data_IF_902691428987
#
_entry.id   IF_902691428987
#
_cell.length_a   1.000
_cell.length_b   1.000
_cell.length_c   1.000
_cell.angle_alpha   90.00
_cell.angle_beta   90.00
_cell.angle_gamma   90.00
#
_symmetry.space_group_name_H-M   'P 1'
#
loop_
_entity.id
_entity.type
_entity.pdbx_description
1 polymer ?
#
# COMPACT_ATOMS: atom_id res chain seq x y z
N UNK A 1 -21.18 -47.47 -4.34
CA UNK A 1 -20.14 -45.69 -4.58
C UNK A 1 -20.84 -45.32 -3.26
N UNK A 2 -19.47 -45.16 -2.54
CA UNK A 2 -19.94 -44.39 -1.05
C UNK A 2 -19.75 -43.04 -1.14
N UNK A 3 -20.59 -42.64 -0.64
CA UNK A 3 -20.40 -41.31 -0.42
C UNK A 3 -19.73 -40.36 0.58
N UNK A 4 -18.28 -39.87 0.60
CA UNK A 4 -17.62 -39.21 1.12
C UNK A 4 -18.79 -37.68 1.76
N UNK A 5 -18.68 -38.11 3.03
CA UNK A 5 -18.99 -37.00 3.39
C UNK A 5 -17.25 -35.85 4.09
N UNK A 6 -17.60 -34.75 3.36
CA UNK A 6 -16.69 -34.01 4.01
C UNK A 6 -16.56 -33.84 5.25
N UNK A 7 -15.57 -33.66 6.57
CA UNK A 7 -15.80 -33.26 7.39
C UNK A 7 -15.42 -31.88 7.86
N UNK A 8 -16.73 -31.27 8.69
CA UNK A 8 -16.71 -30.06 8.83
C UNK A 8 -14.87 -29.79 9.92
N UNK A 9 -14.22 -29.05 9.37
CA UNK A 9 -13.13 -28.35 9.74
C UNK A 9 -13.90 -27.79 11.22
N UNK A 10 -13.22 -28.48 12.51
CA UNK A 10 -13.71 -27.52 14.03
C UNK A 10 -12.72 -25.98 13.46
N UNK A 11 -13.72 -25.17 13.14
CA UNK A 11 -12.44 -23.66 13.02
C UNK A 11 -12.22 -23.41 14.68
N UNK A 12 -11.03 -23.76 15.00
CA UNK A 12 -10.23 -23.60 16.58
C UNK A 12 -10.34 -21.74 16.83
N UNK A 13 -11.29 -21.62 18.16
CA UNK A 13 -11.63 -20.71 18.83
C UNK A 13 -10.19 -19.88 18.96
N UNK A 14 -10.28 -18.73 18.11
CA UNK A 14 -9.13 -17.92 18.49
C UNK A 14 -8.80 -17.60 19.63
N UNK A 15 -7.92 -17.73 20.41
CA UNK A 15 -7.14 -17.65 21.43
C UNK A 15 -7.72 -15.89 21.47
N UNK A 16 -8.56 -15.33 22.60
CA UNK A 16 -8.79 -13.91 23.15
C UNK A 16 -7.24 -13.07 23.14
N UNK A 17 -7.15 -12.09 22.37
CA UNK A 17 -5.69 -11.34 22.74
C UNK A 17 -5.02 -10.45 23.90
N UNK A 18 -4.25 -10.71 25.13
CA UNK A 18 -4.08 -9.96 25.59
C UNK A 18 -4.58 -8.15 25.71
N UNK A 19 -5.23 -8.39 26.36
CA UNK A 19 -5.67 -6.32 26.84
C UNK A 19 -4.74 -5.98 27.67
N UNK A 20 -4.27 -4.70 27.12
CA UNK A 20 -3.56 -3.46 27.09
C UNK A 20 -2.17 -3.42 26.75
N UNK A 21 -1.33 -2.67 27.24
CA UNK A 21 0.14 -2.17 26.83
C UNK A 21 1.53 -3.33 27.24
N UNK A 22 1.93 -3.45 26.40
CA UNK A 22 2.86 -4.13 26.86
C UNK A 22 4.60 -3.56 26.57
N UNK A 23 5.02 -3.78 27.31
CA UNK A 23 6.98 -2.94 26.74
C UNK A 23 7.63 -3.89 26.62
N UNK A 24 8.14 -3.46 25.57
CA UNK A 24 9.12 -4.33 24.48
C UNK A 24 10.54 -3.08 24.47
N UNK A 25 11.78 -4.06 24.37
CA UNK A 25 12.85 -3.69 24.15
C UNK A 25 13.16 -4.16 22.48
N UNK A 26 13.40 -3.41 21.65
CA UNK A 26 13.42 -3.81 20.09
C UNK A 26 14.84 -4.17 19.39
N UNK A 27 15.02 -5.13 19.23
CA UNK A 27 16.48 -5.90 18.93
C UNK A 27 17.13 -5.54 17.62
N UNK A 28 15.92 -5.77 16.70
CA UNK A 28 16.31 -5.77 14.99
C UNK A 28 15.08 -5.29 14.59
N UNK A 29 14.95 -5.12 13.10
CA UNK A 29 14.20 -5.07 12.37
C UNK A 29 13.80 -6.07 11.15
N UNK A 30 12.69 -6.29 10.44
CA UNK A 30 12.51 -7.49 9.69
C UNK A 30 12.76 -6.61 8.07
N UNK A 31 12.76 -7.44 6.59
CA UNK A 31 12.98 -6.81 5.96
C UNK A 31 11.86 -5.98 5.16
N UNK A 32 10.82 -6.36 5.73
CA UNK A 32 9.24 -5.64 6.07
C UNK A 32 8.85 -4.67 6.74
N UNK A 33 10.28 -4.30 7.55
CA UNK A 33 10.15 -2.60 8.58
C UNK A 33 9.48 -3.16 9.66
N UNK A 34 9.16 -4.32 10.33
CA UNK A 34 8.67 -4.46 11.81
C UNK A 34 10.07 -4.68 12.71
N UNK A 35 9.92 -4.16 14.06
CA UNK A 35 10.48 -4.41 15.00
C UNK A 35 10.40 -5.77 15.50
N UNK A 36 11.70 -6.71 15.73
CA UNK A 36 11.61 -7.67 16.47
C UNK A 36 12.34 -7.37 17.88
N UNK A 37 11.30 -7.90 18.60
CA UNK A 37 11.43 -8.04 19.82
C UNK A 37 11.62 -9.33 20.73
N UNK A 38 11.93 -10.06 21.86
CA UNK A 38 11.31 -11.16 22.22
C UNK A 38 10.95 -11.11 24.31
N UNK A 39 9.68 -11.47 23.87
CA UNK A 39 8.48 -11.77 25.10
C UNK A 39 8.36 -12.74 25.69
N UNK A 40 9.05 -13.03 26.78
CA UNK A 40 8.99 -14.11 27.43
C UNK A 40 9.65 -15.19 26.76
N UNK A 41 10.78 -14.83 25.93
CA UNK A 41 11.71 -15.51 24.65
C UNK A 41 11.06 -16.39 23.98
N UNK A 42 9.77 -15.78 23.80
CA UNK A 42 9.22 -16.13 22.38
C UNK A 42 9.55 -14.44 21.34
N UNK A 43 9.24 -14.79 19.96
CA UNK A 43 9.19 -13.34 18.93
C UNK A 43 8.42 -12.68 18.57
N UNK A 44 8.30 -11.83 19.08
CA UNK A 44 7.34 -10.52 18.87
C UNK A 44 7.47 -9.67 17.67
N UNK A 45 7.04 -9.50 16.98
CA UNK A 45 7.12 -8.62 15.51
C UNK A 45 6.62 -7.61 15.38
N UNK A 46 6.72 -6.14 16.00
CA UNK A 46 6.26 -4.80 16.25
C UNK A 46 5.88 -4.05 15.26
N UNK A 47 4.81 -3.95 14.58
CA UNK A 47 4.78 -2.53 13.75
C UNK A 47 5.23 -1.21 14.50
N UNK A 48 6.17 -0.09 13.43
CA UNK A 48 6.01 0.76 13.89
C UNK A 48 7.21 1.03 14.68
N UNK A 49 8.09 0.09 14.88
CA UNK A 49 9.35 -0.07 15.79
C UNK A 49 10.63 -0.18 15.09
N UNK A 50 11.57 0.38 15.69
CA UNK A 50 12.36 0.46 15.53
C UNK A 50 14.28 -0.18 16.18
N UNK A 51 14.88 -0.25 15.58
CA UNK A 51 16.11 -1.11 16.39
C UNK A 51 16.57 0.23 18.00
N UNK A 52 16.80 -0.69 18.73
CA UNK A 52 17.34 0.09 19.81
C UNK A 52 16.18 0.84 20.68
N UNK A 53 15.12 0.74 20.21
CA UNK A 53 14.03 1.41 21.20
C UNK A 53 13.61 0.85 22.39
N UNK A 54 12.45 1.34 23.14
CA UNK A 54 11.94 1.10 23.89
C UNK A 54 10.44 1.72 23.75
N UNK A 55 9.60 0.49 23.37
CA UNK A 55 8.52 0.87 23.22
C UNK A 55 7.24 0.45 23.62
N UNK A 56 6.41 0.95 24.16
CA UNK A 56 4.55 0.23 24.32
C UNK A 56 3.85 -0.33 23.08
N UNK A 57 3.49 -1.54 22.96
CA UNK A 57 2.47 -1.88 21.86
C UNK A 57 1.32 -2.68 22.50
N UNK A 58 0.49 -3.47 21.91
CA UNK A 58 -0.42 -4.18 21.71
C UNK A 58 -0.43 -5.40 21.18
N UNK A 59 -0.79 -6.22 21.72
CA UNK A 59 -0.63 -7.40 20.50
C UNK A 59 -1.97 -7.23 19.69
N UNK A 60 -1.79 -7.59 18.20
CA UNK A 60 -2.42 -7.74 17.03
C UNK A 60 -2.98 -9.18 16.86
N UNK A 61 -2.10 -10.12 17.16
CA UNK A 61 -2.23 -11.53 16.46
C UNK A 61 -1.22 -12.35 17.23
N UNK A 62 -1.63 -13.38 17.73
CA UNK A 62 -0.68 -14.43 18.84
C UNK A 62 -0.87 -15.68 17.99
N UNK A 63 0.10 -16.34 17.31
CA UNK A 63 0.83 -17.59 16.67
C UNK A 63 0.99 -18.27 17.57
N UNK A 64 1.40 -19.63 17.16
CA UNK A 64 2.32 -20.83 17.84
C UNK A 64 3.87 -20.13 18.15
N UNK A 65 4.75 -19.57 17.01
CA UNK A 65 6.12 -19.72 17.43
C UNK A 65 6.54 -18.06 16.98
N UNK A 66 5.22 -16.99 17.38
CA UNK A 66 6.05 -15.94 17.14
C UNK A 66 4.33 -15.01 16.94
N UNK A 67 4.36 -13.22 17.57
CA UNK A 67 3.36 -12.99 17.86
C UNK A 67 3.56 -11.31 17.11
N UNK A 68 2.30 -10.90 16.77
CA UNK A 68 2.08 -9.65 16.11
C UNK A 68 1.60 -8.68 17.10
N UNK A 69 2.48 -7.57 16.85
CA UNK A 69 2.14 -6.35 17.86
C UNK A 69 1.93 -4.94 16.54
N UNK A 70 1.86 -3.97 17.36
CA UNK A 70 1.69 -2.53 16.74
C UNK A 70 2.44 -1.40 18.46
N UNK A 71 3.01 -0.80 17.68
CA UNK A 71 3.64 0.14 19.30
C UNK A 71 2.94 0.70 18.75
N UNK A 72 2.08 1.58 20.16
CA UNK A 72 1.54 2.68 20.78
C UNK A 72 1.97 3.95 21.15
N UNK A 73 2.90 3.56 21.96
CA UNK A 73 4.53 4.70 22.31
C UNK A 73 5.48 4.15 22.17
N UNK A 74 6.42 5.38 21.83
CA UNK A 74 7.92 5.31 21.81
C UNK A 74 8.62 5.82 22.80
N UNK A 75 8.85 5.27 23.66
CA UNK A 75 9.34 5.63 25.33
C UNK A 75 10.85 5.99 25.18
N UNK A 76 11.77 5.59 24.46
CA UNK A 76 12.82 5.63 23.84
C UNK A 76 13.52 6.07 22.53
N UNK A 77 13.58 6.61 21.85
CA UNK A 77 13.04 6.81 20.39
C UNK A 77 15.16 6.27 19.69
N UNK A 78 14.85 5.75 18.53
CA UNK A 78 16.21 5.23 17.81
C UNK A 78 16.54 6.81 17.13
N UNK A 79 18.20 7.21 16.80
CA UNK A 79 18.41 8.56 16.31
C UNK A 79 18.06 8.35 14.92
N UNK A 80 17.44 7.12 14.41
CA UNK A 80 17.46 6.52 13.18
C UNK A 80 15.83 7.33 13.06
N UNK A 81 15.03 7.75 13.63
CA UNK A 81 13.66 7.61 13.90
C UNK A 81 13.26 9.02 13.55
N UNK A 82 12.49 9.15 12.45
CA UNK A 82 11.90 10.55 11.51
C UNK A 82 10.23 10.41 11.96
N UNK A 83 9.73 11.95 12.03
CA UNK A 83 8.46 11.97 11.78
C UNK A 83 8.09 11.72 10.54
N UNK A 84 6.67 10.53 10.81
CA UNK A 84 6.94 10.28 8.99
C UNK A 84 6.08 11.36 8.27
N UNK A 85 6.43 11.48 6.81
CA UNK A 85 6.09 12.57 5.92
C UNK A 85 4.46 13.06 5.21
N UNK A 86 3.75 11.41 5.26
CA UNK A 86 2.59 11.16 5.57
C UNK A 86 1.60 11.34 6.33
N UNK A 87 0.83 12.20 6.80
CA UNK A 87 -0.06 12.28 7.60
C UNK A 87 -1.31 11.25 8.15
N UNK A 88 -1.34 10.27 7.01
CA UNK A 88 -2.01 9.04 7.06
C UNK A 88 -1.10 7.84 7.42
N UNK A 89 0.28 8.04 7.36
CA UNK A 89 1.05 6.51 7.66
C UNK A 89 0.34 5.65 8.94
N UNK A 90 -0.09 6.27 9.92
CA UNK A 90 -0.62 5.24 11.05
C UNK A 90 -1.63 4.87 10.68
N UNK A 91 -2.85 4.78 10.19
CA UNK A 91 -3.49 4.20 10.16
C UNK A 91 -3.80 3.42 8.05
N UNK A 92 -2.97 4.06 6.84
CA UNK A 92 -2.78 3.45 6.18
C UNK A 92 -1.51 3.05 5.90
N UNK A 93 -2.03 1.33 5.55
CA UNK A 93 -1.02 0.28 5.15
C UNK A 93 -0.25 0.29 4.12
N UNK A 94 -0.40 1.87 3.49
CA UNK A 94 0.35 1.41 2.28
C UNK A 94 2.12 1.77 2.40
N UNK A 95 2.41 1.96 3.13
CA UNK A 95 3.92 2.17 3.45
C UNK A 95 4.27 1.60 5.23
N UNK A 96 5.71 1.01 5.25
CA UNK A 96 6.21 0.47 6.52
C UNK A 96 7.01 1.26 6.96
N UNK A 97 7.73 1.77 6.65
CA UNK A 97 9.19 2.78 6.96
C UNK A 97 8.93 3.83 6.93
N UNK A 98 7.80 5.01 7.04
CA UNK A 98 8.36 6.33 6.90
C UNK A 98 8.66 6.96 8.47
N UNK A 99 8.33 6.30 9.29
CA UNK A 99 8.90 6.63 10.21
C UNK A 99 10.45 6.27 10.65
N UNK A 100 11.25 6.07 9.62
CA UNK A 100 12.78 5.36 9.71
C UNK A 100 13.63 6.70 8.59
N UNK A 101 14.29 6.84 8.95
CA UNK A 101 15.25 7.77 8.15
C UNK A 101 15.39 7.08 7.01
N UNK A 102 15.43 7.83 5.27
CA UNK A 102 15.78 7.35 4.31
C UNK A 102 16.69 6.64 3.96
N UNK A 103 17.70 7.61 4.31
CA UNK A 103 18.87 6.74 4.48
C UNK A 103 19.62 5.35 5.16
N UNK A 104 18.67 5.25 6.42
CA UNK A 104 18.74 3.86 7.55
C UNK A 104 17.87 3.18 6.91
N UNK A 105 16.91 3.21 5.84
CA UNK A 105 16.06 2.41 4.80
C UNK A 105 17.40 1.73 4.25
N UNK A 106 17.57 2.55 3.26
CA UNK A 106 18.60 1.94 2.11
C UNK A 106 19.80 1.08 2.93
N UNK A 107 20.42 1.52 4.10
CA UNK A 107 21.10 0.58 4.57
C UNK A 107 21.16 -0.31 4.92
N UNK A 108 19.74 -0.69 6.14
CA UNK A 108 18.69 -1.49 6.73
C UNK A 108 18.48 -2.79 5.32
N UNK A 109 18.50 -2.38 4.02
CA UNK A 109 17.91 -3.19 3.17
C UNK A 109 19.11 -3.50 2.20
N UNK A 110 20.45 -3.28 2.47
CA UNK A 110 21.34 -3.69 2.04
C UNK A 110 22.02 -4.60 3.16
N UNK A 111 21.97 -3.89 4.35
CA UNK A 111 22.56 -5.16 5.39
C UNK A 111 21.81 -6.42 5.30
N UNK A 112 20.79 -6.56 5.54
CA UNK A 112 19.57 -7.78 4.82
C UNK A 112 19.61 -8.90 3.84
N UNK A 113 20.00 -7.39 2.90
CA UNK A 113 20.97 -8.43 1.52
C UNK A 113 21.91 -9.28 1.80
N UNK A 114 23.23 -8.53 2.30
CA UNK A 114 24.44 -8.84 2.80
C UNK A 114 24.14 -10.02 3.80
N UNK A 115 23.51 -10.15 5.15
CA UNK A 115 23.40 -11.43 6.25
C UNK A 115 22.66 -12.68 5.26
N UNK A 116 21.70 -12.39 4.22
CA UNK A 116 21.17 -13.36 3.26
C UNK A 116 22.26 -14.17 2.85
N UNK A 117 23.08 -13.42 1.98
CA UNK A 117 24.25 -14.00 0.87
C UNK A 117 24.94 -14.88 1.56
N UNK A 118 25.07 -14.10 3.54
CA UNK A 118 26.11 -14.87 3.45
C UNK A 118 25.57 -16.17 4.41
N UNK A 119 24.56 -16.46 5.27
CA UNK A 119 23.53 -16.71 5.94
C UNK A 119 23.27 -18.44 4.95
N UNK A 120 22.44 -17.80 3.95
CA UNK A 120 21.88 -18.68 3.13
C UNK A 120 22.41 -19.37 1.58
N UNK A 121 22.89 -18.26 1.09
CA UNK A 121 23.68 -18.07 -0.22
C UNK A 121 25.27 -18.36 0.16
N UNK A 122 25.95 -18.81 1.39
CA UNK A 122 27.07 -18.76 1.81
C UNK A 122 28.30 -18.57 1.19
N UNK A 123 27.98 -16.65 0.34
CA UNK A 123 29.10 -17.07 -0.70
C UNK A 123 28.92 -15.07 0.10
N UNK A 124 30.15 -14.70 -0.26
CA UNK A 124 30.87 -12.79 0.04
C UNK A 124 30.47 -12.20 -1.31
N UNK A 125 30.15 -11.02 -1.30
CA UNK A 125 30.53 -10.62 -2.58
C UNK A 125 32.15 -9.73 -2.33
N UNK A 126 32.74 -10.13 -3.81
CA UNK A 126 33.80 -9.72 -3.69
C UNK A 126 33.60 -7.53 -3.41
N UNK A 127 33.01 -7.38 -4.28
CA UNK A 127 32.35 -5.79 -4.36
C UNK A 127 31.05 -5.77 -3.88
N UNK A 128 30.75 -4.35 -2.95
CA UNK A 128 29.26 -4.09 -2.81
C UNK A 128 29.82 -2.57 -3.34
N UNK A 129 28.43 -2.56 -4.60
CA UNK A 129 28.27 -1.34 -4.69
C UNK A 129 27.35 -0.49 -4.54
N UNK A 130 27.88 1.18 -4.57
CA UNK A 130 26.53 1.69 -3.92
C UNK A 130 24.96 1.59 -4.19
N UNK A 131 24.36 1.85 -3.12
CA UNK A 131 22.58 1.32 -3.62
C UNK A 131 22.03 2.64 -5.11
N UNK A 132 21.44 2.07 -5.47
CA UNK A 132 20.39 3.13 -6.49
C UNK A 132 19.53 3.65 -5.62
N UNK A 133 19.52 4.53 -5.64
CA UNK A 133 18.71 5.45 -5.03
C UNK A 133 17.42 6.41 -5.90
N UNK A 134 16.60 6.70 -5.62
CA UNK A 134 15.43 7.80 -6.13
C UNK A 134 14.87 8.66 -5.57
N UNK A 135 14.02 9.22 -6.00
CA UNK A 135 13.06 10.53 -5.00
C UNK A 135 12.27 9.26 -3.64
N UNK A 136 12.19 9.92 -2.64
CA UNK A 136 11.57 9.43 -1.52
C UNK A 136 10.15 9.74 -1.40
N UNK A 137 9.39 10.98 -2.68
CA UNK A 137 8.06 11.21 -2.89
C UNK A 137 7.72 11.16 -4.28
N UNK A 138 6.45 11.03 -4.86
CA UNK A 138 6.02 10.83 -6.46
C UNK A 138 6.69 9.73 -6.99
N UNK A 139 7.30 8.85 -6.09
CA UNK A 139 7.85 7.89 -7.11
C UNK A 139 6.90 6.61 -7.68
N UNK A 140 5.97 6.45 -7.18
CA UNK A 140 4.87 5.48 -7.50
C UNK A 140 4.07 5.60 -8.54
N UNK A 141 4.84 5.60 -9.42
CA UNK A 141 3.30 5.35 -10.81
C UNK A 141 2.40 4.75 -11.14
N UNK A 142 2.51 3.16 -10.59
CA UNK A 142 1.52 2.59 -10.60
C UNK A 142 0.73 2.27 -9.13
N UNK A 143 -0.81 1.93 -9.13
CA UNK A 143 -1.30 1.97 -7.94
C UNK A 143 -2.93 1.51 -7.84
N UNK A 144 -3.18 0.58 -7.42
CA UNK A 144 -4.47 -0.23 -7.28
C UNK A 144 -5.30 0.54 -5.90
N UNK A 145 -5.97 1.35 -6.30
CA UNK A 145 -6.71 2.05 -4.82
C UNK A 145 -8.59 1.42 -4.91
N UNK A 146 -8.70 0.62 -4.17
CA UNK A 146 -9.86 0.77 -3.64
C UNK A 146 -10.84 1.19 -3.16
N UNK A 147 -11.85 1.21 -3.32
CA UNK A 147 -12.83 2.16 -3.77
C UNK A 147 -13.88 1.58 -3.04
N UNK A 148 -15.03 2.33 -1.53
CA UNK A 148 -15.69 1.95 -1.05
C UNK A 148 -16.66 3.18 -0.87
N UNK A 149 -18.25 3.06 -0.78
CA UNK A 149 -18.99 3.95 -0.67
C UNK A 149 -19.16 3.20 1.49
N UNK A 150 -18.53 4.54 2.00
CA UNK A 150 -18.90 4.66 3.66
C UNK A 150 -19.79 5.11 4.06
N UNK A 151 -21.15 4.91 4.69
CA UNK A 151 -22.83 5.21 4.78
C UNK A 151 -22.56 5.94 6.33
N UNK A 152 -21.47 5.48 6.88
CA UNK A 152 -21.12 6.53 8.30
C UNK A 152 -20.43 7.89 8.03
N UNK A 153 -20.13 7.90 6.98
CA UNK A 153 -18.67 8.68 7.10
C UNK A 153 -19.83 9.62 5.65
N UNK A 154 -20.68 9.28 4.88
CA UNK A 154 -21.89 9.83 3.87
C UNK A 154 -20.64 9.90 2.83
N UNK A 155 -19.58 9.26 2.47
CA UNK A 155 -18.60 9.40 1.21
C UNK A 155 -18.39 8.25 0.80
N UNK A 156 -17.70 8.20 -0.80
CA UNK A 156 -16.69 7.33 -0.76
C UNK A 156 -15.55 7.35 -0.29
N UNK A 157 -14.51 6.69 -0.14
CA UNK A 157 -13.21 5.98 0.67
C UNK A 157 -12.62 6.09 -0.55
N UNK A 158 -11.71 6.46 -1.24
CA UNK A 158 -10.40 5.83 -2.05
C UNK A 158 -9.04 5.89 -1.67
N UNK A 159 -8.56 4.72 -2.05
CA UNK A 159 -7.12 5.09 -1.40
C UNK A 159 -6.66 3.22 -1.42
N UNK A 160 -5.88 3.34 -0.03
CA UNK A 160 -5.33 1.54 0.05
C UNK A 160 -5.75 0.79 1.43
N UNK A 161 -5.54 -0.49 1.76
CA UNK A 161 -6.23 -0.61 2.76
C UNK A 161 -5.01 -0.18 4.20
N UNK A 162 -6.07 -0.44 4.73
CA UNK A 162 -5.67 -0.39 6.79
C UNK A 162 -4.45 -1.20 6.88
N UNK A 163 -3.41 -1.12 8.17
CA UNK A 163 -3.13 -2.56 8.32
C UNK A 163 -3.81 -3.76 8.49
N UNK A 164 -3.65 -4.68 8.05
CA UNK A 164 -4.18 -6.02 8.39
C UNK A 164 -5.34 -6.26 8.63
N UNK A 165 -6.54 -5.42 7.91
CA UNK A 165 -7.71 -5.19 7.46
C UNK A 165 -7.93 -5.03 6.12
N UNK A 166 -9.15 -5.47 5.63
CA UNK A 166 -10.01 -5.33 4.44
C UNK A 166 -10.62 -3.90 4.20
N UNK A 167 -10.64 -2.74 5.29
CA UNK A 167 -11.21 -1.57 5.38
C UNK A 167 -10.28 -0.98 4.53
N UNK A 168 -10.73 0.46 3.39
CA UNK A 168 -10.05 1.29 3.12
C UNK A 168 -9.57 2.32 4.30
N UNK A 169 -8.09 2.57 4.27
CA UNK A 169 -7.74 3.80 5.00
C UNK A 169 -8.69 5.10 4.30
N UNK A 170 -9.04 5.51 5.50
CA UNK A 170 -9.33 6.94 5.29
C UNK A 170 -8.33 8.13 5.07
N UNK A 171 -8.23 8.22 3.83
CA UNK A 171 -7.14 9.25 3.58
C UNK A 171 -7.12 10.19 2.44
N UNK A 172 -6.77 11.60 2.19
CA UNK A 172 -7.12 12.42 1.33
C UNK A 172 -5.97 12.97 0.34
N UNK A 173 -4.71 12.33 0.81
CA UNK A 173 -3.45 12.53 -0.47
C UNK A 173 -2.97 11.13 -0.14
N UNK A 174 -1.66 11.02 -1.18
CA UNK A 174 -0.74 10.17 -1.00
C UNK A 174 0.23 10.34 -1.78
N UNK A 175 1.46 10.96 -0.81
CA UNK A 175 2.85 11.86 -0.96
C UNK A 175 3.90 10.65 -1.58
N UNK A 176 3.47 9.65 -1.69
CA UNK A 176 4.07 8.52 -2.32
C UNK A 176 3.86 7.83 -3.92
N UNK A 177 2.73 8.72 -3.74
CA UNK A 177 1.90 8.35 -5.51
C UNK A 177 2.66 9.46 -6.64
N UNK A 178 2.47 9.30 -7.87
CA UNK A 178 2.53 10.34 -8.59
C UNK A 178 1.61 11.53 -8.09
N UNK A 179 2.01 13.11 -8.10
CA UNK A 179 1.33 14.01 -7.56
C UNK A 179 0.16 14.50 -8.47
N UNK A 180 -0.07 14.06 -9.56
CA UNK A 180 -1.03 14.16 -10.62
C UNK A 180 -2.27 13.50 -9.76
N UNK A 181 -2.13 12.07 -9.22
CA UNK A 181 -3.16 11.44 -8.92
C UNK A 181 -2.99 11.17 -7.35
N UNK A 182 -1.79 11.38 -6.78
CA UNK A 182 -1.88 11.67 -5.55
C UNK A 182 -2.59 12.71 -4.87
N UNK A 183 -2.29 14.02 -5.09
CA UNK A 183 -3.35 15.15 -4.85
C UNK A 183 -4.84 14.93 -5.12
N UNK A 184 -5.03 14.39 -5.77
CA UNK A 184 -6.58 14.18 -6.43
C UNK A 184 -7.60 13.53 -5.50
N UNK A 185 -7.46 12.30 -4.99
CA UNK A 185 -7.77 11.40 -3.94
C UNK A 185 -9.27 11.74 -3.67
N UNK A 186 -9.53 12.98 -3.07
CA UNK A 186 -10.63 13.51 -2.74
C UNK A 186 -11.42 13.78 -4.17
N UNK A 187 -10.91 14.79 -5.27
CA UNK A 187 -11.62 15.09 -6.69
C UNK A 187 -12.39 13.49 -6.89
N UNK A 188 -11.23 12.85 -6.84
CA UNK A 188 -11.76 11.59 -7.73
C UNK A 188 -12.90 10.84 -6.62
N UNK A 189 -12.50 10.97 -5.67
CA UNK A 189 -14.18 10.44 -4.42
C UNK A 189 -15.41 11.00 -4.68
N UNK A 190 -15.22 12.42 -5.40
CA UNK A 190 -16.28 13.06 -5.39
C UNK A 190 -17.14 12.68 -6.92
N UNK A 191 -15.84 12.73 -8.37
CA UNK A 191 -16.59 11.58 -9.35
C UNK A 191 -17.18 11.04 -8.93
N UNK A 192 -16.72 9.77 -8.25
CA UNK A 192 -17.24 8.46 -8.40
C UNK A 192 -18.85 8.90 -7.24
N UNK A 193 -18.58 9.72 -6.44
CA UNK A 193 -19.80 9.78 -5.43
C UNK A 193 -21.04 10.35 -6.40
N UNK A 194 -21.11 10.66 -7.27
CA UNK A 194 -21.58 11.61 -8.55
C UNK A 194 -22.22 10.78 -9.27
N UNK A 195 -21.80 9.35 -9.66
CA UNK A 195 -22.30 8.37 -10.48
C UNK A 195 -23.41 7.94 -9.85
N UNK A 196 -24.24 7.10 -11.03
CA UNK A 196 -25.09 6.22 -10.30
C UNK A 196 -24.83 5.16 -9.87
N UNK A 197 -23.69 4.73 -10.86
CA UNK A 197 -22.83 2.84 -10.51
C UNK A 197 -21.95 3.31 -9.24
N UNK A 198 -22.38 4.35 -8.65
CA UNK A 198 -21.19 4.88 -7.51
C UNK A 198 -20.59 3.44 -5.92
N UNK A 199 -21.51 2.74 -6.16
CA UNK A 199 -21.61 1.24 -5.11
C UNK A 199 -20.78 0.05 -6.03
N UNK A 200 -20.36 -0.10 -7.65
CA UNK A 200 -19.85 -0.92 -8.68
C UNK A 200 -18.86 -0.61 -9.06
N UNK A 201 -18.07 0.43 -8.62
CA UNK A 201 -16.93 0.91 -8.71
C UNK A 201 -16.05 0.25 -7.94
N UNK A 202 -15.49 -0.79 -7.73
CA UNK A 202 -14.53 -1.47 -6.31
C UNK A 202 -13.21 -1.20 -6.65
N UNK A 203 -12.44 -0.48 -7.32
CA UNK A 203 -11.30 -0.37 -7.97
C UNK A 203 -11.72 0.46 -9.45
N UNK A 204 -10.07 1.30 -8.68
CA UNK A 204 -9.45 2.09 -9.91
C UNK A 204 -7.74 1.75 -9.93
N UNK A 205 -7.66 1.11 -11.09
CA UNK A 205 -6.27 1.47 -11.12
C UNK A 205 -4.97 2.56 -12.10
N UNK A 206 -4.20 3.10 -11.74
CA UNK A 206 -3.53 4.33 -11.90
C UNK A 206 -2.01 3.50 -12.18
N UNK A 207 -1.95 3.93 -13.58
CA UNK A 207 -0.63 4.16 -14.43
C UNK A 207 -0.30 5.49 -14.74
N UNK A 208 1.13 5.82 -14.95
CA UNK A 208 1.62 7.14 -15.06
C UNK A 208 2.66 6.99 -15.92
N UNK A 209 2.76 7.56 -16.64
CA UNK A 209 4.08 7.82 -17.64
C UNK A 209 5.05 8.51 -17.27
N UNK A 210 6.00 9.50 -18.48
CA UNK A 210 6.32 10.82 -17.83
C UNK A 210 5.52 11.84 -18.74
N UNK A 211 4.55 12.20 -19.34
CA UNK A 211 3.84 12.97 -19.72
C UNK A 211 2.61 13.11 -19.16
N UNK A 212 1.32 11.53 -19.07
CA UNK A 212 0.11 11.48 -19.19
C UNK A 212 -0.20 10.19 -18.30
N UNK A 213 -0.89 10.49 -16.99
CA UNK A 213 -2.04 9.31 -16.17
C UNK A 213 -2.99 9.24 -17.05
N UNK A 214 -2.87 7.77 -16.35
CA UNK A 214 -3.84 6.98 -16.69
C UNK A 214 -5.00 6.39 -15.73
N UNK A 215 -6.13 6.63 -15.49
CA UNK A 215 -7.20 5.99 -14.84
C UNK A 215 -8.14 5.04 -15.17
N UNK A 216 -8.13 3.61 -14.84
CA UNK A 216 -8.91 2.45 -15.15
C UNK A 216 -10.03 2.20 -14.08
N UNK A 217 -11.02 2.48 -14.91
CA UNK A 217 -12.30 2.37 -13.66
C UNK A 217 -12.83 1.03 -13.63
N UNK A 218 -12.92 0.20 -12.98
CA UNK A 218 -13.17 -0.99 -12.92
C UNK A 218 -14.80 -0.89 -12.43
N UNK A 219 -15.43 -1.66 -13.47
CA UNK A 219 -17.87 -1.19 -12.84
C UNK A 219 -17.66 -2.82 -12.95
N UNK A 220 -19.03 -2.97 -12.25
CA UNK A 220 -19.34 -4.09 -12.15
C UNK A 220 -20.97 -4.31 -12.69
N UNK A 221 -21.31 -2.91 -12.84
CA UNK A 221 -22.59 -2.93 -14.19
C UNK A 221 -22.36 -1.60 -15.01
N UNK A 222 -23.02 -2.05 -16.42
CA UNK A 222 -22.84 -0.72 -17.39
C UNK A 222 -22.88 0.56 -16.93
N UNK A 223 -22.21 0.90 -17.23
CA UNK A 223 -22.40 2.89 -17.24
C UNK A 223 -23.15 3.69 -18.31
N UNK A 224 -24.37 4.16 -17.65
CA UNK A 224 -25.04 4.68 -18.66
C UNK A 224 -24.31 5.87 -19.10
N UNK A 225 -24.88 6.88 -20.32
CA UNK A 225 -24.54 7.81 -20.61
C UNK A 225 -23.77 9.06 -19.78
N UNK A 226 -24.61 9.29 -18.30
CA UNK A 226 -24.33 10.46 -17.55
C UNK A 226 -23.22 10.30 -17.00
N UNK A 227 -23.29 9.12 -16.48
CA UNK A 227 -21.93 8.45 -15.73
C UNK A 227 -20.79 8.55 -16.65
N UNK A 228 -20.94 7.96 -18.08
CA UNK A 228 -19.79 8.23 -18.65
C UNK A 228 -19.17 9.84 -19.42
N UNK A 229 -20.51 10.69 -19.38
CA UNK A 229 -19.99 12.15 -19.89
C UNK A 229 -19.06 12.54 -18.41
N UNK A 230 -19.55 12.27 -17.11
CA UNK A 230 -18.91 12.29 -15.82
C UNK A 230 -17.44 11.94 -15.92
N UNK A 231 -17.16 10.97 -15.93
CA UNK A 231 -16.24 10.38 -16.14
C UNK A 231 -14.93 11.10 -17.63
N UNK A 232 -15.70 11.43 -18.50
CA UNK A 232 -15.44 12.33 -19.63
C UNK A 232 -15.01 13.82 -19.84
N UNK A 233 -15.90 14.35 -18.80
CA UNK A 233 -15.34 15.47 -18.44
C UNK A 233 -14.38 15.58 -17.19
N UNK A 234 -14.38 14.65 -16.38
CA UNK A 234 -13.27 14.66 -15.36
C UNK A 234 -11.98 14.87 -16.29
N UNK A 235 -11.71 13.92 -17.09
CA UNK A 235 -10.78 13.89 -17.59
C UNK A 235 -9.98 14.41 -18.68
N UNK A 236 -11.10 15.52 -19.09
CA UNK A 236 -10.70 16.75 -19.92
C UNK A 236 -9.72 17.84 -18.62
N UNK A 237 -10.83 18.07 -17.59
CA UNK A 237 -10.34 19.13 -16.26
C UNK A 237 -8.88 18.29 -15.79
N UNK A 238 -8.86 17.53 -15.54
CA UNK A 238 -7.84 16.64 -15.24
C UNK A 238 -6.31 16.43 -15.36
N UNK A 239 -6.38 15.79 -17.12
CA UNK A 239 -5.74 15.91 -17.87
C UNK A 239 -5.48 13.97 -17.76
N UNK A 240 -6.48 13.45 -17.64
CA UNK A 240 -6.38 12.19 -17.05
C UNK A 240 -6.55 11.24 -18.63
N UNK A 241 -6.01 9.78 -18.86
CA UNK A 241 -6.65 9.09 -19.80
C UNK A 241 -7.46 7.76 -19.10
N UNK A 242 -8.92 7.80 -19.44
CA UNK A 242 -10.01 6.94 -19.03
C UNK A 242 -10.28 6.07 -19.38
N UNK A 243 -9.90 4.60 -18.89
CA UNK A 243 -10.68 3.26 -19.25
C UNK A 243 -11.21 2.71 -18.18
N UNK A 244 -11.75 1.94 -19.27
CA UNK A 244 -13.30 0.93 -18.30
C UNK A 244 -12.57 -0.19 -18.65
N UNK A 245 -12.99 -1.05 -17.40
CA UNK A 245 -12.75 -2.11 -17.13
C UNK A 245 -14.00 -2.85 -16.38
N UNK A 246 -14.97 -3.84 -17.41
CA UNK A 246 -16.42 -4.57 -16.77
C UNK A 246 -16.00 -5.62 -16.79
N UNK A 247 -14.67 -6.42 -16.70
CA UNK A 247 -14.72 -7.88 -16.47
C UNK A 247 -13.13 -8.07 -16.26
N UNK A 248 -12.66 -9.11 -16.90
CA UNK A 248 -11.04 -9.16 -16.19
C UNK A 248 -10.04 -8.34 -17.16
N UNK A 249 -8.58 -8.60 -17.06
CA UNK A 249 -7.87 -7.65 -17.78
C UNK A 249 -7.92 -7.46 -19.04
N UNK A 250 -8.18 -8.67 -19.61
CA UNK A 250 -8.81 -8.25 -21.42
C UNK A 250 -9.80 -6.89 -21.59
N UNK A 251 -10.38 -6.94 -20.72
CA UNK A 251 -11.81 -5.82 -20.84
C UNK A 251 -11.08 -4.45 -21.18
N UNK A 252 -10.39 -4.63 -20.71
CA UNK A 252 -9.99 -3.14 -20.57
C UNK A 252 -9.84 -2.22 -21.83
N UNK A 253 -10.60 -1.23 -21.83
CA UNK A 253 -10.82 -0.38 -23.17
C UNK A 253 -10.78 1.18 -22.83
N UNK A 254 -10.53 2.10 -23.63
CA UNK A 254 -10.72 3.00 -23.75
C UNK A 254 -11.96 3.95 -23.29
N UNK A 255 -12.52 4.89 -22.83
CA UNK A 255 -13.88 6.06 -22.30
C UNK A 255 -14.30 6.01 -23.92
N UNK A 256 -13.16 6.87 -24.33
CA UNK A 256 -13.54 7.05 -25.59
C UNK A 256 -12.63 6.76 -26.90
N UNK A 257 -12.60 6.19 -27.56
CA UNK A 257 -11.98 6.41 -28.84
C UNK A 257 -11.26 7.73 -29.37
N UNK A 258 -10.01 7.95 -29.52
CA UNK A 258 -9.12 9.29 -30.44
C UNK A 258 -8.22 9.59 -29.74
N UNK A 259 -7.72 11.09 -29.35
CA UNK A 259 -6.50 11.22 -29.20
C UNK A 259 -5.97 10.76 -27.65
N UNK A 260 -7.26 10.58 -26.42
CA UNK A 260 -6.97 9.95 -25.08
C UNK A 260 -6.35 8.65 -25.21
N UNK A 261 -6.40 8.11 -26.25
CA UNK A 261 -6.13 6.42 -26.24
C UNK A 261 -4.98 5.78 -25.84
N UNK A 262 -4.03 6.72 -25.40
CA UNK A 262 -2.73 7.10 -25.15
C UNK A 262 -2.26 5.93 -24.49
N UNK A 263 -2.22 4.79 -24.35
CA UNK A 263 -1.23 4.11 -23.00
C UNK A 263 -0.06 5.13 -22.10
N UNK A 264 0.19 5.31 -21.24
CA UNK A 264 1.21 5.81 -20.44
C UNK A 264 2.60 5.42 -20.69
N UNK A 265 3.48 5.85 -21.34
CA UNK A 265 4.67 5.74 -21.38
C UNK A 265 5.95 6.45 -20.52
N UNK A 266 7.13 5.78 -20.94
CA UNK A 266 8.28 6.43 -20.49
C UNK A 266 9.22 6.11 -21.37
N UNK A 267 10.12 7.60 -21.64
CA UNK A 267 11.56 7.48 -22.37
C UNK A 267 13.32 7.45 -21.44
N UNK A 268 13.77 6.52 -22.54
CA UNK A 268 14.88 6.80 -21.56
C UNK A 268 15.57 6.94 -22.71
N UNK A 269 15.90 8.57 -22.62
CA UNK A 269 16.68 9.04 -23.60
C UNK A 269 18.42 8.71 -23.73
N UNK A 270 19.03 8.29 -22.87
CA UNK A 270 20.10 7.60 -23.01
C UNK A 270 20.57 6.52 -23.81
N UNK A 271 19.12 5.82 -24.12
CA UNK A 271 19.35 5.00 -24.65
C UNK A 271 18.08 4.72 -26.30
N UNK A 272 17.87 6.08 -26.43
CA UNK A 272 16.36 6.60 -27.55
C UNK A 272 15.64 5.05 -27.56
N UNK A 273 15.19 4.67 -26.15
CA UNK A 273 13.83 4.09 -25.88
C UNK A 273 12.73 4.67 -25.87
N UNK A 274 11.49 4.40 -26.25
CA UNK A 274 10.30 4.96 -25.01
C UNK A 274 9.61 3.38 -25.15
N UNK A 275 8.87 3.07 -23.67
CA UNK A 275 8.57 2.22 -22.84
C UNK A 275 7.09 2.43 -22.66
#
# INVERSE_FOLDING_TARGET
MARKTYGNKRMSKKKALPQGEFSAHVDSLTLEGRGVARIDGKATFIGRALPGEDVRFVYREQRRQFDLGDAVVVERASPERIEPGCPHFDHCGGCAMQHLDPGAQVAHKQRALLDQLARIGRVAPDQVLEPLTGPIWGYRRMARLGVRWVRKKGRVLIGFREPASPMIADIDTCRVLDPRVGEKLPAISELIAALKAYRDIPQIEVACGDDHCALAFRHMVPLDQADRARLDAFADEHGFAIFLQPGGPETLAPLMAGERDTYPSYRLEDFDVEI
#
